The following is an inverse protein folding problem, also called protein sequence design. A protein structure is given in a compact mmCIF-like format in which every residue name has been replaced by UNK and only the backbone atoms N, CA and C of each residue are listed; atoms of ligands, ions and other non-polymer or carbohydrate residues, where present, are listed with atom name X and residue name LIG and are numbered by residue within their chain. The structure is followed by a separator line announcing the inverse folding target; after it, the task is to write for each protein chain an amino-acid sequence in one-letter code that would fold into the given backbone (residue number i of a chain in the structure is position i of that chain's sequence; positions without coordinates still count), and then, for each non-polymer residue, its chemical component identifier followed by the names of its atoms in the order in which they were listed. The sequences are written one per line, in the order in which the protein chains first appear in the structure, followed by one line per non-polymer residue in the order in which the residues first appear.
data_IF_185809663681
#
_entry.id   IF_185809663681
#
_cell.length_a   1.000
_cell.length_b   1.000
_cell.length_c   1.000
_cell.angle_alpha   90.00
_cell.angle_beta   90.00
_cell.angle_gamma   90.00
#
_symmetry.space_group_name_H-M   'P 1'
#
loop_
_entity.id
_entity.type
_entity.pdbx_description
1 polymer ?
#
# COMPACT_ATOMS: atom_id res chain seq x y z
N UNK A 1 -4.86 -13.87 8.99
CA UNK A 1 -3.88 -14.11 9.54
C UNK A 1 -3.67 -12.93 11.00
N UNK A 2 -3.06 -11.32 10.53
CA UNK A 2 -3.31 -11.02 10.65
C UNK A 2 -4.20 -10.24 12.74
N UNK A 3 -5.10 -11.00 11.98
CA UNK A 3 -6.07 -10.61 13.17
C UNK A 3 -5.72 -10.43 14.68
N UNK A 4 -5.30 -11.49 15.00
CA UNK A 4 -4.99 -12.11 16.28
C UNK A 4 -4.07 -10.98 16.89
N UNK A 5 -3.18 -10.22 16.07
CA UNK A 5 -2.40 -9.48 16.72
C UNK A 5 -3.22 -8.25 16.79
N UNK A 6 -4.29 -7.82 16.08
CA UNK A 6 -5.15 -6.64 16.24
C UNK A 6 -5.83 -6.40 17.41
N UNK A 7 -6.32 -7.86 17.64
CA UNK A 7 -7.26 -7.98 19.11
C UNK A 7 -6.77 -7.37 19.80
N UNK A 8 -5.17 -7.52 20.35
CA UNK A 8 -4.65 -7.17 21.66
C UNK A 8 -5.15 -5.64 21.82
N UNK A 9 -4.82 -4.66 20.92
CA UNK A 9 -5.60 -3.34 21.05
C UNK A 9 -6.43 -3.12 19.65
N UNK A 10 -7.82 -3.39 20.18
CA UNK A 10 -8.86 -3.37 19.27
C UNK A 10 -9.64 -2.02 19.13
N UNK A 11 -9.59 -1.44 17.35
CA UNK A 11 -9.83 -0.43 17.07
C UNK A 11 -9.22 0.65 16.66
N UNK A 12 -7.79 0.69 17.36
CA UNK A 12 -7.25 1.47 16.73
C UNK A 12 -6.10 1.38 15.29
N UNK A 13 -6.51 3.09 14.92
CA UNK A 13 -6.69 2.64 13.26
C UNK A 13 -4.99 2.73 13.48
N UNK A 14 -4.26 3.87 13.98
CA UNK A 14 -2.85 3.74 13.85
C UNK A 14 -2.49 3.60 14.99
N UNK A 15 -1.33 2.15 15.73
CA UNK A 15 -1.09 2.16 17.01
C UNK A 15 0.44 3.31 17.06
N UNK A 16 0.67 3.14 18.21
CA UNK A 16 2.26 4.32 18.63
C UNK A 16 3.33 4.08 17.90
N UNK A 17 3.25 2.68 18.29
CA UNK A 17 4.73 1.67 17.23
C UNK A 17 4.31 2.24 15.92
N UNK A 18 3.27 2.31 15.25
CA UNK A 18 3.43 2.83 13.29
C UNK A 18 4.12 4.34 13.43
N UNK A 19 4.49 5.01 14.57
CA UNK A 19 5.48 6.49 15.03
C UNK A 19 6.40 6.07 14.48
N UNK A 20 7.23 4.68 14.66
CA UNK A 20 8.61 4.40 14.44
C UNK A 20 8.85 4.11 12.60
N UNK A 21 7.91 4.43 12.15
CA UNK A 21 7.86 4.48 10.47
C UNK A 21 8.08 5.82 10.25
N UNK A 22 8.74 6.00 8.89
CA UNK A 22 8.85 6.93 8.21
C UNK A 22 7.64 7.39 7.68
N UNK A 23 7.14 8.78 7.77
CA UNK A 23 5.63 8.88 7.13
C UNK A 23 5.99 9.24 5.85
N UNK A 24 4.35 8.95 5.23
CA UNK A 24 4.66 8.99 3.68
C UNK A 24 4.43 10.47 3.32
N UNK A 25 5.51 10.88 2.27
CA UNK A 25 5.70 11.79 1.97
C UNK A 25 4.50 12.92 1.15
N UNK A 26 4.38 14.46 1.05
CA UNK A 26 2.93 15.23 0.44
C UNK A 26 3.15 14.86 -0.83
N UNK A 27 4.45 14.25 -1.24
CA UNK A 27 4.82 13.66 -2.81
C UNK A 27 4.62 12.90 -3.58
N UNK A 28 4.07 11.84 -2.43
CA UNK A 28 3.93 10.46 -2.93
C UNK A 28 2.85 10.06 -3.94
N UNK A 29 3.52 9.47 -4.97
CA UNK A 29 2.33 9.00 -6.45
C UNK A 29 1.39 8.47 -5.38
N UNK A 30 1.13 7.69 -4.65
CA UNK A 30 0.05 6.81 -4.14
C UNK A 30 -1.31 8.07 -3.71
N UNK A 31 -0.93 8.78 -3.05
CA UNK A 31 -1.53 9.84 -2.61
C UNK A 31 -2.18 11.10 -3.53
N UNK A 32 -1.15 11.72 -4.31
CA UNK A 32 -1.47 12.29 -5.47
C UNK A 32 -2.42 11.60 -6.33
N UNK A 33 -2.40 9.92 -7.01
CA UNK A 33 -3.24 9.53 -6.98
C UNK A 33 -4.48 9.39 -7.06
N UNK A 34 -4.53 9.24 -5.11
CA UNK A 34 -5.95 9.49 -4.72
C UNK A 34 -6.68 10.60 -4.78
N UNK A 35 -5.60 11.97 -4.74
CA UNK A 35 -6.02 12.98 -4.59
C UNK A 35 -6.80 13.26 -6.54
N UNK A 36 -6.19 12.64 -7.54
CA UNK A 36 -6.64 12.26 -8.87
C UNK A 36 -7.74 11.67 -8.63
N UNK A 37 -7.96 10.50 -7.90
CA UNK A 37 -9.37 10.05 -8.03
C UNK A 37 -10.35 10.62 -7.30
N UNK A 38 -10.31 11.81 -6.38
CA UNK A 38 -11.30 12.98 -6.50
C UNK A 38 -11.39 13.87 -6.81
N UNK A 39 -10.41 14.10 -7.77
CA UNK A 39 -11.17 15.15 -8.86
C UNK A 39 -11.91 14.14 -9.83
N UNK A 40 -11.43 12.84 -10.48
CA UNK A 40 -12.25 12.09 -11.35
C UNK A 40 -13.66 11.98 -10.39
N UNK A 41 -14.11 12.09 -9.35
CA UNK A 41 -14.93 11.61 -8.51
C UNK A 41 -16.31 13.20 -8.46
N UNK A 42 -15.26 14.41 -8.20
CA UNK A 42 -15.97 15.73 -8.75
C UNK A 42 -16.53 15.62 -10.56
N UNK A 43 -15.73 15.07 -10.91
CA UNK A 43 -16.00 15.25 -12.39
C UNK A 43 -17.63 14.51 -12.69
N UNK A 44 -17.52 13.23 -12.54
CA UNK A 44 -18.42 12.53 -12.11
C UNK A 44 -19.71 12.79 -11.43
N UNK A 45 -19.93 13.33 -10.18
CA UNK A 45 -21.01 14.23 -9.96
C UNK A 45 -21.29 15.10 -10.81
N UNK A 46 -20.57 16.07 -11.36
CA UNK A 46 -21.29 16.83 -12.08
C UNK A 46 -22.06 16.30 -13.42
N UNK A 47 -21.53 15.11 -14.02
CA UNK A 47 -21.88 14.55 -15.33
C UNK A 47 -23.02 13.53 -15.11
N UNK A 48 -23.24 13.32 -13.14
CA UNK A 48 -24.64 12.36 -13.30
C UNK A 48 -25.88 13.66 -13.00
N UNK A 49 -25.06 14.73 -12.46
CA UNK A 49 -26.47 15.64 -12.46
C UNK A 49 -26.05 17.09 -13.35
N UNK A 50 -26.21 16.22 -15.12
CA UNK A 50 -25.99 17.04 -16.22
C UNK A 50 -25.66 18.78 -16.17
N UNK A 51 -24.61 18.80 -15.12
CA UNK A 51 -23.60 20.21 -14.92
C UNK A 51 -22.49 20.12 -15.94
N UNK A 52 -22.93 21.32 -16.26
CA UNK A 52 -21.18 21.53 -17.17
C UNK A 52 -20.10 20.80 -16.89
N UNK A 53 -19.30 19.86 -16.63
CA UNK A 53 -18.40 19.04 -16.13
C UNK A 53 -17.35 19.74 -15.76
N UNK A 54 -16.63 20.68 -16.54
CA UNK A 54 -15.31 21.16 -16.05
C UNK A 54 -15.31 22.93 -15.14
N UNK A 55 -16.64 23.20 -15.98
CA UNK A 55 -17.10 24.69 -15.21
C UNK A 55 -18.04 24.71 -14.01
N UNK A 56 -18.83 23.99 -13.64
CA UNK A 56 -19.81 23.80 -12.30
C UNK A 56 -18.76 23.36 -11.36
N UNK A 57 -18.81 24.30 -10.06
CA UNK A 57 -18.57 23.68 -8.77
C UNK A 57 -16.83 24.13 -8.77
N UNK A 58 -16.18 24.59 -8.92
CA UNK A 58 -14.78 24.22 -8.63
C UNK A 58 -14.63 24.55 -6.88
N UNK A 59 -15.12 25.07 -6.07
CA UNK A 59 -15.38 24.33 -4.57
C UNK A 59 -15.50 23.27 -4.31
N UNK A 60 -16.42 22.32 -5.07
CA UNK A 60 -16.91 21.29 -4.55
C UNK A 60 -15.81 20.40 -5.03
N UNK A 61 -14.91 20.37 -6.07
CA UNK A 61 -13.64 19.71 -6.81
C UNK A 61 -12.90 19.86 -5.99
N UNK A 62 -12.25 20.92 -5.33
CA UNK A 62 -11.47 21.11 -4.31
C UNK A 62 -11.15 20.69 -3.09
N UNK A 63 -13.30 20.34 -2.76
CA UNK A 63 -13.67 19.74 -1.55
C UNK A 63 -13.22 18.27 -2.13
N UNK A 64 -13.83 17.37 -2.78
CA UNK A 64 -13.30 16.38 -3.19
C UNK A 64 -11.91 15.94 -3.48
N UNK A 65 -11.16 16.55 -3.92
CA UNK A 65 -9.34 16.81 -4.08
C UNK A 65 -8.89 16.31 -2.62
N UNK A 66 -9.27 17.52 -1.82
CA UNK A 66 -8.85 17.89 -0.52
C UNK A 66 -9.13 16.53 0.39
N UNK A 67 -10.43 16.28 0.47
CA UNK A 67 -10.92 14.78 1.61
C UNK A 67 -10.35 13.77 0.95
N UNK A 68 -10.22 13.06 -0.46
CA UNK A 68 -9.41 12.34 -0.86
C UNK A 68 -8.25 12.07 -0.39
N UNK A 69 -7.37 13.23 -0.49
CA UNK A 69 -5.98 13.92 -0.38
C UNK A 69 -6.13 13.02 1.44
N UNK A 70 -6.47 13.78 2.00
CA UNK A 70 -6.25 13.56 3.63
C UNK A 70 -6.54 12.23 4.07
N UNK A 71 -8.08 11.52 3.75
CA UNK A 71 -7.49 10.09 3.85
C UNK A 71 -7.25 9.16 2.96
N UNK A 72 -6.31 9.77 1.35
CA UNK A 72 -5.48 9.03 1.28
C UNK A 72 -4.03 8.56 2.16
N UNK A 73 -4.21 9.86 2.80
CA UNK A 73 -2.62 10.49 3.37
C UNK A 73 -2.77 8.57 4.84
N UNK A 74 -4.01 9.40 5.30
CA UNK A 74 -3.98 8.23 6.74
C UNK A 74 -4.46 6.61 6.69
N UNK A 75 -4.38 6.16 4.61
CA UNK A 75 -4.59 4.73 4.34
C UNK A 75 -3.76 4.46 4.08
N UNK A 76 -2.43 5.35 2.96
CA UNK A 76 -1.69 4.81 2.77
C UNK A 76 -0.67 4.50 4.04
N UNK A 77 -0.31 5.65 5.15
CA UNK A 77 -0.12 5.45 6.30
C UNK A 77 -0.53 4.07 7.17
N UNK A 78 -1.80 3.51 7.01
CA UNK A 78 -2.33 2.74 7.66
C UNK A 78 -1.48 1.29 6.95
N UNK A 79 -1.84 1.56 5.41
CA UNK A 79 -0.98 -0.04 4.62
C UNK A 79 0.50 -0.37 4.86
N UNK A 80 1.39 1.05 4.99
CA UNK A 80 2.78 0.66 4.93
C UNK A 80 2.82 0.20 6.64
N UNK A 81 2.09 0.67 7.54
CA UNK A 81 2.18 -0.33 9.00
C UNK A 81 1.80 -1.96 8.95
N UNK A 82 0.81 -1.86 7.86
CA UNK A 82 0.59 -3.62 7.81
C UNK A 82 1.55 -4.18 7.23
N UNK A 83 2.08 -3.64 5.85
CA UNK A 83 3.78 -4.24 5.29
C UNK A 83 4.68 -4.66 6.25
N UNK A 84 4.89 -3.45 6.87
CA UNK A 84 6.33 -3.69 8.25
C UNK A 84 5.25 -4.58 9.30
N UNK A 85 4.56 -4.81 9.65
CA UNK A 85 4.48 -5.27 10.65
C UNK A 85 4.13 -7.04 10.20
N UNK A 86 4.48 -7.30 8.55
CA UNK A 86 3.78 -8.88 8.21
C UNK A 86 5.10 -8.65 7.64
N UNK A 87 6.44 -7.80 7.59
CA UNK A 87 7.43 -8.22 7.26
C UNK A 87 8.47 -9.03 8.86
N UNK A 88 7.80 -7.78 9.34
CA UNK A 88 8.62 -8.28 11.16
C UNK A 88 7.99 -9.45 11.11
N UNK A 89 6.90 -10.04 10.96
CA UNK A 89 6.19 -11.13 11.99
C UNK A 89 7.02 -12.26 11.12
N UNK A 90 7.12 -12.23 9.85
CA UNK A 90 8.08 -13.16 8.50
C UNK A 90 9.23 -13.05 9.14
N UNK A 91 9.52 -12.43 9.52
CA UNK A 91 11.96 -12.44 9.97
C UNK A 91 11.77 -12.61 11.33
N UNK A 92 10.99 -12.51 11.96
CA UNK A 92 10.93 -13.26 13.69
C UNK A 92 10.71 -14.27 13.63
N UNK A 93 9.65 -14.89 12.60
CA UNK A 93 9.02 -16.95 12.36
C UNK A 93 10.43 -17.25 11.75
N UNK A 94 11.13 -16.63 11.05
CA UNK A 94 12.16 -17.40 10.48
C UNK A 94 13.25 -17.36 11.83
N UNK A 95 13.22 -16.03 12.19
CA UNK A 95 14.67 -16.48 13.00
C UNK A 95 14.53 -17.31 14.41
N UNK A 96 13.30 -17.98 14.45
CA UNK A 96 13.00 -18.67 15.64
C UNK A 96 12.61 -20.48 15.14
N UNK A 97 12.65 -20.29 13.60
CA UNK A 97 12.77 -22.16 13.11
C UNK A 97 13.88 -21.40 12.08
N UNK A 98 14.88 -21.83 12.46
CA UNK A 98 16.09 -22.32 11.40
C UNK A 98 16.03 -23.14 10.52
N UNK A 99 15.58 -24.56 11.35
CA UNK A 99 15.41 -26.20 10.57
C UNK A 99 13.87 -25.78 9.80
N UNK A 100 12.99 -25.09 9.38
CA UNK A 100 12.26 -24.93 8.84
C UNK A 100 12.60 -24.46 7.53
N UNK A 101 13.67 -23.47 7.46
CA UNK A 101 14.24 -22.56 6.94
C UNK A 101 15.79 -22.98 6.43
N UNK A 102 15.98 -24.12 6.08
CA UNK A 102 17.37 -24.37 5.89
C UNK A 102 18.37 -23.58 5.24
N UNK A 103 19.62 -22.60 5.21
CA UNK A 103 19.87 -22.16 4.10
C UNK A 103 20.69 -22.78 2.91
N UNK A 104 20.32 -22.71 2.04
CA UNK A 104 20.23 -23.24 0.91
C UNK A 104 22.09 -23.07 0.80
N UNK A 105 22.73 -23.94 0.81
CA UNK A 105 24.17 -24.82 1.58
C UNK A 105 25.39 -23.67 0.61
N UNK A 106 24.90 -23.46 -1.24
CA UNK A 106 25.31 -23.01 -2.20
C UNK A 106 24.18 -23.02 -3.46
N UNK A 107 23.89 -21.52 -3.69
CA UNK A 107 24.06 -21.54 -5.44
C UNK A 107 24.32 -21.54 -5.83
N UNK A 108 23.36 -22.63 -6.84
CA UNK A 108 24.57 -23.28 -7.54
C UNK A 108 24.85 -22.30 -9.33
N UNK A 109 25.88 -22.08 -9.72
CA UNK A 109 25.98 -20.73 -10.63
C UNK A 109 25.42 -21.69 -11.84
N UNK A 110 25.11 -20.43 -13.06
CA UNK A 110 24.60 -21.34 -14.21
C UNK A 110 25.49 -22.32 -14.93
N UNK A 111 26.99 -21.91 -14.83
CA UNK A 111 27.75 -23.23 -15.49
C UNK A 111 27.80 -24.54 -14.72
N UNK A 112 26.74 -24.42 -13.47
CA UNK A 112 26.77 -25.88 -13.11
C UNK A 112 25.12 -26.58 -13.14
N UNK A 113 24.19 -25.46 -13.65
CA UNK A 113 22.53 -25.67 -13.96
C UNK A 113 22.62 -25.73 -15.68
N UNK A 114 22.41 -26.83 -15.96
CA UNK A 114 21.78 -27.34 -17.75
C UNK A 114 20.21 -26.86 -17.51
N UNK A 115 20.09 -25.72 -18.09
CA UNK A 115 18.19 -25.72 -18.46
C UNK A 115 18.15 -26.12 -20.27
N UNK A 116 17.15 -26.58 -20.37
CA UNK A 116 16.53 -27.43 -21.75
C UNK A 116 16.41 -26.57 -22.62
N UNK A 117 17.26 -25.35 -23.57
CA UNK A 117 16.48 -24.44 -24.46
C UNK A 117 15.33 -25.23 -25.14
N UNK A 118 14.37 -24.47 -25.72
CA UNK A 118 13.06 -24.77 -26.02
C UNK A 118 13.30 -23.81 -27.04
N UNK A 119 13.38 -23.74 -28.46
CA UNK A 119 13.39 -22.57 -29.47
C UNK A 119 11.92 -22.54 -29.69
N UNK A 120 11.73 -20.98 -29.87
CA UNK A 120 10.55 -20.88 -30.63
C UNK A 120 10.68 -21.11 -32.00
N UNK A 121 9.80 -21.86 -32.65
CA UNK A 121 9.58 -22.16 -33.71
C UNK A 121 8.24 -21.59 -34.55
#
# INVERSE_FOLDING_TARGET
MLYTRQKREPLRFLPDESRSLPPPNLTDPRILYLGFLGYCSGLLDNYIYRRPILKSGLHRQLLYITAFYFAGYFLVKRHDYVCAVRDRDMFEYIKLHPEDFPEEKEKKTYGELFEKFHPVR
#
